data_IF_238786220333
#
_entry.id   IF_238786220333
#
_cell.length_a   1.000
_cell.length_b   1.000
_cell.length_c   1.000
_cell.angle_alpha   90.00
_cell.angle_beta   90.00
_cell.angle_gamma   90.00
#
_symmetry.space_group_name_H-M   'P 1'
#
loop_
_entity.id
_entity.type
_entity.pdbx_description
1 polymer ?
#
# COMPACT_ATOMS: atom_id res chain seq x y z
N UNK A 1 75.33 40.39 2.01
CA UNK A 1 74.04 39.61 1.45
C UNK A 1 73.26 38.84 1.98
N UNK A 2 72.83 39.71 3.07
CA UNK A 2 71.66 38.90 3.45
C UNK A 2 70.34 39.41 3.58
N UNK A 3 69.63 40.23 2.87
CA UNK A 3 69.01 40.87 2.60
C UNK A 3 68.12 39.86 1.35
N UNK A 4 68.50 39.88 0.37
CA UNK A 4 68.10 38.99 -0.76
C UNK A 4 67.51 37.84 -0.67
N UNK A 5 68.14 36.70 0.41
CA UNK A 5 67.28 35.54 1.10
C UNK A 5 66.18 35.33 1.51
N UNK A 6 66.11 36.41 2.64
CA UNK A 6 64.81 37.05 3.48
C UNK A 6 63.98 37.51 2.32
N UNK A 7 63.89 37.94 1.91
CA UNK A 7 63.40 38.76 0.19
C UNK A 7 62.24 37.25 -0.36
N UNK A 8 63.19 36.40 -0.53
CA UNK A 8 62.90 35.08 -1.68
C UNK A 8 62.11 34.61 -0.67
N UNK A 9 62.42 33.94 0.71
CA UNK A 9 61.10 33.58 1.28
C UNK A 9 59.90 33.89 1.81
N UNK A 10 59.83 35.06 1.71
CA UNK A 10 58.50 35.66 2.09
C UNK A 10 57.56 35.52 0.87
N UNK A 11 58.22 35.71 -0.10
CA UNK A 11 57.51 35.97 -1.92
C UNK A 11 56.91 34.45 -1.92
N UNK A 12 57.99 33.42 -1.03
CA UNK A 12 57.56 32.30 -1.29
C UNK A 12 56.06 31.51 -0.71
N UNK A 13 56.21 32.00 0.79
CA UNK A 13 55.77 32.32 1.32
C UNK A 13 53.87 32.64 1.09
N UNK A 14 54.21 33.92 0.44
CA UNK A 14 53.07 34.36 0.35
C UNK A 14 52.52 34.08 -0.89
N UNK A 15 53.35 33.31 -1.57
CA UNK A 15 52.46 32.17 -2.82
C UNK A 15 52.15 31.29 -2.85
N UNK A 16 52.86 30.48 -1.76
CA UNK A 16 51.82 29.20 -1.29
C UNK A 16 51.16 29.61 -0.67
N UNK A 17 50.54 30.24 0.44
CA UNK A 17 49.58 30.90 1.07
C UNK A 17 48.35 31.56 0.12
N UNK A 18 48.61 32.14 -0.82
CA UNK A 18 47.75 32.52 -2.31
C UNK A 18 47.15 31.30 -2.36
N UNK A 19 48.05 30.00 -2.65
CA UNK A 19 47.75 28.29 -3.82
C UNK A 19 46.65 28.12 -2.57
N UNK A 20 47.01 28.28 -1.11
CA UNK A 20 46.18 27.14 -0.06
C UNK A 20 44.97 28.04 -0.30
N UNK A 21 44.72 29.33 -0.16
CA UNK A 21 43.36 29.83 -0.27
C UNK A 21 42.48 29.62 -1.13
N UNK A 22 43.30 29.62 -2.32
CA UNK A 22 42.71 29.32 -3.67
C UNK A 22 41.99 27.65 -3.59
N UNK A 23 42.62 27.12 -3.11
CA UNK A 23 42.91 25.25 -2.68
C UNK A 23 41.28 25.66 -1.74
N UNK A 24 41.22 26.29 -0.64
CA UNK A 24 40.21 26.27 0.65
C UNK A 24 38.65 27.27 -0.02
N UNK A 25 38.96 27.88 -1.14
CA UNK A 25 37.88 28.44 -1.87
C UNK A 25 36.99 27.36 -2.33
N UNK A 26 37.92 26.48 -3.64
CA UNK A 26 37.09 25.67 -4.53
C UNK A 26 36.78 24.70 -3.24
N UNK A 27 37.13 24.20 -2.40
CA UNK A 27 36.71 22.93 -1.68
C UNK A 27 35.49 23.41 -0.87
N UNK A 28 35.59 24.83 -0.65
CA UNK A 28 33.94 25.49 0.11
C UNK A 28 32.74 25.10 -1.28
N UNK A 29 33.00 25.65 -2.17
CA UNK A 29 32.18 25.80 -3.18
C UNK A 29 31.93 24.21 -3.56
N UNK A 30 32.80 23.29 -3.68
CA UNK A 30 32.44 21.85 -4.36
C UNK A 30 31.62 21.27 -2.64
N UNK A 31 32.06 21.56 -1.79
CA UNK A 31 31.17 20.93 -0.28
C UNK A 31 29.67 21.56 -0.39
N UNK A 32 29.55 22.86 -0.88
CA UNK A 32 28.31 23.74 -1.46
C UNK A 32 27.63 22.57 -2.80
N UNK A 33 28.10 22.88 -3.40
CA UNK A 33 27.36 22.08 -5.04
C UNK A 33 27.06 21.19 -4.03
N UNK A 34 27.97 19.87 -3.83
CA UNK A 34 27.30 17.99 -3.32
C UNK A 34 26.27 18.38 -2.36
N UNK A 35 26.46 19.54 -1.41
CA UNK A 35 25.09 19.27 -0.78
C UNK A 35 23.85 19.58 -0.97
N UNK A 36 23.64 20.19 -2.55
CA UNK A 36 22.48 20.99 -3.40
C UNK A 36 22.57 19.98 -4.06
N UNK A 37 23.14 19.18 -4.70
CA UNK A 37 22.84 17.87 -6.13
C UNK A 37 22.25 17.37 -5.07
N UNK A 38 22.80 16.68 -3.29
CA UNK A 38 22.50 15.72 -3.08
C UNK A 38 20.80 16.20 -2.84
N UNK A 39 20.23 17.12 -2.15
CA UNK A 39 18.85 17.74 -2.14
C UNK A 39 18.62 17.56 -2.87
N UNK A 40 18.84 18.18 -4.13
CA UNK A 40 17.76 18.13 -5.35
C UNK A 40 17.67 16.35 -6.03
N UNK A 41 18.71 15.98 -5.82
CA UNK A 41 18.38 14.26 -6.27
C UNK A 41 17.07 13.39 -4.82
N UNK A 42 17.44 13.48 -3.23
CA UNK A 42 16.54 13.43 -2.60
C UNK A 42 15.59 13.94 -2.66
N UNK A 43 14.32 15.26 -3.23
CA UNK A 43 13.89 15.81 -3.98
C UNK A 43 12.91 15.23 -4.83
N UNK A 44 13.87 14.57 -6.03
CA UNK A 44 13.06 13.98 -7.07
C UNK A 44 12.62 12.73 -7.05
N UNK A 45 13.56 12.08 -5.89
CA UNK A 45 13.40 10.53 -5.40
C UNK A 45 11.26 10.63 -5.00
N UNK A 46 12.17 11.65 -3.88
CA UNK A 46 10.50 11.86 -3.06
C UNK A 46 9.11 11.85 -3.65
N UNK A 47 9.36 13.05 -5.14
CA UNK A 47 8.61 13.26 -5.85
C UNK A 47 8.25 11.88 -6.96
N UNK A 48 9.16 10.89 -7.21
CA UNK A 48 8.89 9.84 -7.47
C UNK A 48 8.12 8.57 -7.26
N UNK A 49 8.27 8.92 -5.18
CA UNK A 49 7.55 7.82 -5.01
C UNK A 49 5.80 8.24 -4.75
N UNK A 50 6.03 9.68 -4.44
CA UNK A 50 4.86 10.12 -4.16
C UNK A 50 3.82 10.00 -5.35
N UNK A 51 4.47 10.96 -6.87
CA UNK A 51 3.58 10.21 -7.67
C UNK A 51 3.36 8.83 -7.86
N UNK A 52 4.50 7.84 -7.71
CA UNK A 52 4.01 6.59 -7.73
C UNK A 52 2.70 6.00 -6.49
N UNK A 53 2.45 6.59 -5.94
CA UNK A 53 1.50 5.89 -4.71
C UNK A 53 0.52 6.99 -5.07
N UNK A 54 0.34 8.38 -5.97
CA UNK A 54 -1.15 9.23 -6.49
C UNK A 54 -1.28 7.71 -7.37
N UNK A 55 -0.54 7.42 -8.33
CA UNK A 55 -0.61 6.71 -9.86
C UNK A 55 -1.53 5.60 -9.59
N UNK A 56 -0.88 5.11 -8.52
CA UNK A 56 -1.54 3.90 -8.05
C UNK A 56 -3.07 3.63 -7.88
N UNK A 57 -3.19 4.63 -6.60
CA UNK A 57 -4.82 5.44 -6.36
C UNK A 57 -5.36 5.81 -7.17
N UNK A 58 -4.99 6.53 -8.14
CA UNK A 58 -5.53 7.17 -9.31
C UNK A 58 -6.41 5.65 -10.24
N UNK A 59 -4.80 4.80 -10.79
CA UNK A 59 -5.56 3.57 -11.32
C UNK A 59 -6.48 3.15 -11.06
N UNK A 60 -6.73 2.54 -9.31
CA UNK A 60 -7.63 1.78 -9.20
C UNK A 60 -8.99 2.46 -9.03
N UNK A 61 -8.87 3.81 -8.79
CA UNK A 61 -10.04 4.55 -8.71
C UNK A 61 -10.68 4.19 -10.04
N UNK A 62 -9.96 4.35 -11.44
CA UNK A 62 -10.40 4.44 -12.70
C UNK A 62 -10.84 3.68 -13.12
N UNK A 63 -10.09 2.71 -12.70
CA UNK A 63 -10.47 1.22 -13.39
C UNK A 63 -12.12 0.08 -12.85
N UNK A 64 -12.62 1.33 -11.27
CA UNK A 64 -13.82 0.56 -10.98
C UNK A 64 -13.60 -0.43 -9.87
N UNK A 65 -14.97 -0.84 -9.26
CA UNK A 65 -14.86 -1.65 -7.99
C UNK A 65 -15.12 -2.96 -8.69
N UNK A 66 -13.93 -3.67 -7.39
CA UNK A 66 -13.26 -5.11 -7.58
C UNK A 66 -12.17 -5.60 -8.29
N UNK A 67 -11.49 -3.89 -8.74
CA UNK A 67 -10.04 -4.12 -8.82
C UNK A 67 -9.19 -4.03 -8.40
N UNK A 68 -7.99 -4.15 -8.34
CA UNK A 68 -7.01 -4.07 -7.22
C UNK A 68 -5.70 -4.62 -7.70
N UNK A 69 -4.55 -3.83 -7.18
CA UNK A 69 -3.11 -4.36 -7.71
C UNK A 69 -2.53 -4.23 -6.39
N UNK A 70 -0.93 -4.26 -6.83
CA UNK A 70 0.38 -4.78 -5.94
C UNK A 70 0.93 -3.45 -6.22
N UNK A 71 1.46 -2.74 -5.16
CA UNK A 71 2.70 -2.11 -5.87
C UNK A 71 3.71 -1.95 -4.74
N UNK A 72 4.89 -1.58 -5.13
CA UNK A 72 6.03 -1.38 -3.81
C UNK A 72 6.61 0.39 -3.38
N UNK A 73 7.18 0.28 -2.40
CA UNK A 73 7.80 1.74 -1.92
C UNK A 73 9.02 1.38 -1.53
N UNK A 74 9.66 1.94 -1.69
CA UNK A 74 11.42 2.35 -1.53
C UNK A 74 11.68 2.06 -0.16
N UNK A 75 12.33 1.33 0.96
CA UNK A 75 12.70 1.42 2.08
C UNK A 75 13.23 3.26 2.18
N UNK A 76 14.25 3.82 1.40
CA UNK A 76 14.66 4.86 1.72
C UNK A 76 14.80 5.80 0.37
N UNK A 77 14.70 7.17 0.62
CA UNK A 77 14.79 8.16 -0.92
C UNK A 77 16.68 8.18 -0.90
N UNK A 78 16.67 8.99 -1.78
CA UNK A 78 18.40 9.28 -2.27
C UNK A 78 19.22 9.65 -1.06
N UNK A 79 20.67 9.40 -0.68
CA UNK A 79 21.10 9.40 0.69
C UNK A 79 20.76 8.03 1.57
N UNK A 80 20.25 7.21 1.32
CA UNK A 80 19.41 6.45 2.14
C UNK A 80 18.59 7.39 3.21
N UNK A 81 18.03 8.00 2.89
CA UNK A 81 17.56 9.03 4.25
C UNK A 81 15.54 8.37 4.20
N UNK A 82 15.24 8.39 5.43
CA UNK A 82 14.04 7.48 6.21
C UNK A 82 12.96 8.70 5.42
N UNK A 83 12.07 8.31 5.14
CA UNK A 83 10.70 9.57 5.10
C UNK A 83 9.48 8.34 5.43
N UNK A 84 8.75 9.72 5.71
CA UNK A 84 7.10 9.02 5.91
C UNK A 84 6.17 9.64 4.91
N UNK A 85 5.37 8.74 4.30
CA UNK A 85 4.01 8.91 3.57
C UNK A 85 2.75 8.94 4.62
N UNK A 86 2.00 9.97 4.17
CA UNK A 86 0.40 10.50 4.98
C UNK A 86 0.16 10.44 3.75
N UNK A 87 -1.39 9.76 3.47
CA UNK A 87 -2.32 10.22 2.76
C UNK A 87 -3.27 10.67 3.95
N UNK A 88 -3.97 11.56 3.00
CA UNK A 88 -4.83 12.21 4.03
C UNK A 88 -5.84 13.24 3.04
N UNK A 89 -7.22 12.96 2.68
CA UNK A 89 -8.29 12.81 1.89
C UNK A 89 -7.66 13.10 0.14
N UNK A 90 -7.29 14.02 -0.55
CA UNK A 90 -6.58 13.56 -1.98
C UNK A 90 -5.31 14.09 -1.14
N UNK A 91 -4.84 14.20 -0.61
CA UNK A 91 -3.52 14.63 0.03
C UNK A 91 -2.40 13.47 -0.06
N UNK A 92 -1.55 13.23 -1.16
CA UNK A 92 -0.39 12.41 -0.60
C UNK A 92 0.85 13.12 -0.11
N UNK A 93 1.39 12.87 0.97
CA UNK A 93 2.59 13.66 1.46
C UNK A 93 3.78 13.20 1.91
N UNK A 94 4.91 13.29 1.26
CA UNK A 94 6.25 12.49 1.60
C UNK A 94 6.84 13.44 2.26
N UNK A 95 7.41 13.00 3.89
CA UNK A 95 8.35 14.01 4.37
C UNK A 95 9.39 13.12 4.79
N UNK A 96 10.37 13.89 4.76
CA UNK A 96 12.03 13.45 5.17
C UNK A 96 12.09 14.66 6.34
N UNK A 97 13.59 14.51 6.47
CA UNK A 97 14.52 15.79 7.87
C UNK A 97 14.56 17.03 7.40
N UNK A 98 14.84 17.20 6.05
CA UNK A 98 14.90 18.52 5.63
C UNK A 98 13.95 18.83 4.82
N UNK A 99 12.48 18.13 4.59
CA UNK A 99 11.44 18.51 3.72
C UNK A 99 10.59 18.17 3.38
N UNK A 100 9.32 18.00 1.97
CA UNK A 100 8.08 17.36 1.96
C UNK A 100 8.24 17.60 1.04
N UNK A 101 7.24 16.94 0.30
CA UNK A 101 6.47 17.15 -1.42
C UNK A 101 5.21 16.19 -0.73
N UNK A 102 4.66 16.89 -2.02
CA UNK A 102 3.18 16.52 -1.76
C UNK A 102 2.36 16.47 -3.37
N UNK A 103 1.50 15.00 -3.28
CA UNK A 103 0.96 15.26 -5.01
C UNK A 103 -0.40 14.92 -4.34
N UNK A 104 -1.51 14.94 -5.40
CA UNK A 104 -3.13 14.95 -5.01
C UNK A 104 -3.37 13.99 -5.99
N UNK A 105 -4.12 12.73 -5.58
CA UNK A 105 -4.98 11.72 -5.74
C UNK A 105 -6.70 12.21 -6.58
N UNK A 106 -7.20 11.61 -7.07
CA UNK A 106 -8.40 11.74 -8.23
C UNK A 106 -9.26 11.80 -7.18
N UNK A 107 -9.04 10.85 -5.89
CA UNK A 107 -10.19 10.82 -5.18
C UNK A 107 -9.64 11.26 -4.04
N UNK A 108 -11.02 11.48 -2.67
CA UNK A 108 -10.53 11.68 -1.66
C UNK A 108 -11.19 10.49 -0.52
N UNK A 109 -11.77 9.55 -1.04
CA UNK A 109 -12.45 7.60 -0.31
C UNK A 109 -10.80 7.20 -0.43
N UNK A 110 -10.08 7.56 0.39
CA UNK A 110 -8.86 6.71 0.46
C UNK A 110 -8.81 5.87 2.45
N UNK A 111 -8.74 4.64 2.36
CA UNK A 111 -8.45 4.44 3.34
C UNK A 111 -7.43 3.55 3.56
N UNK A 112 -6.11 3.95 4.56
CA UNK A 112 -4.96 3.43 4.44
C UNK A 112 -5.13 2.63 5.88
N UNK A 113 -4.81 1.29 5.88
CA UNK A 113 -4.72 0.31 6.79
C UNK A 113 -3.29 0.19 7.85
N UNK A 114 -2.35 -0.53 6.49
CA UNK A 114 -0.98 -0.51 6.80
C UNK A 114 -0.29 0.02 5.30
N UNK A 115 1.05 0.37 5.31
CA UNK A 115 1.75 0.37 4.30
C UNK A 115 3.69 0.20 4.62
N UNK A 116 3.42 -0.92 3.81
CA UNK A 116 4.92 -1.15 4.46
C UNK A 116 5.85 -0.77 3.32
N UNK A 117 7.38 -0.47 3.89
CA UNK A 117 8.53 0.13 3.01
C UNK A 117 9.54 -1.63 2.29
N UNK A 118 10.12 -0.84 1.64
CA UNK A 118 10.98 -1.66 1.03
C UNK A 118 10.21 -2.33 -0.37
N UNK A 119 11.19 -2.50 -1.73
CA UNK A 119 10.93 -2.76 -2.71
C UNK A 119 10.57 -4.68 -2.98
N UNK A 120 10.98 -5.18 -2.05
CA UNK A 120 10.33 -6.72 -1.58
C UNK A 120 9.39 -6.85 -1.46
N UNK A 121 8.41 -5.65 -0.52
CA UNK A 121 7.04 -5.13 0.27
C UNK A 121 6.16 -5.28 -0.84
N UNK A 122 5.11 -5.93 -0.99
CA UNK A 122 3.70 -5.74 -2.13
C UNK A 122 3.01 -5.14 -0.74
N UNK A 123 2.71 -3.93 -1.21
CA UNK A 123 1.50 -2.71 -0.50
C UNK A 123 0.39 -3.21 -1.41
N UNK A 124 -1.13 -3.38 -1.20
CA UNK A 124 -2.08 -3.51 -2.47
C UNK A 124 -2.78 -2.70 -2.29
N UNK A 125 -4.02 -1.86 -3.12
CA UNK A 125 -4.50 -1.11 -3.12
C UNK A 125 -5.72 -1.92 -4.00
N UNK A 126 -6.82 -1.52 -3.77
CA UNK A 126 -8.00 -2.02 -3.54
C UNK A 126 -9.55 -1.44 -4.05
N UNK A 127 -10.60 -1.10 -5.27
CA UNK A 127 -11.61 -0.78 -4.82
C UNK A 127 -12.50 -1.27 -4.49
N UNK A 128 -13.41 -1.07 -3.76
CA UNK A 128 -14.50 -1.34 -2.79
C UNK A 128 -15.50 -0.43 -3.20
N UNK A 129 -16.16 -0.59 -3.96
CA UNK A 129 -17.82 0.44 -4.12
C UNK A 129 -17.25 1.63 -4.20
N UNK A 130 -16.00 2.17 -4.78
CA UNK A 130 -15.59 3.72 -5.00
C UNK A 130 -14.63 4.20 -3.86
N UNK A 131 -14.28 3.04 -2.34
CA UNK A 131 -13.83 3.18 -1.47
C UNK A 131 -12.28 2.71 -1.65
N UNK A 132 -11.03 3.81 -2.02
CA UNK A 132 -9.87 2.69 -2.14
C UNK A 132 -9.08 2.54 -0.84
N UNK A 133 -9.02 1.27 -0.81
CA UNK A 133 -8.68 0.07 0.59
C UNK A 133 -6.81 0.29 -0.30
N UNK A 134 -5.99 1.11 0.77
CA UNK A 134 -4.53 0.52 0.95
C UNK A 134 -4.10 -0.78 2.67
N UNK A 135 -3.60 -1.99 1.71
CA UNK A 135 -3.00 -3.20 2.69
C UNK A 135 -1.69 -2.63 2.17
N UNK A 136 -1.04 -3.46 3.02
CA UNK A 136 0.48 -4.04 3.09
C UNK A 136 0.86 -5.73 3.01
N UNK A 137 2.01 -5.90 3.22
CA UNK A 137 2.31 -6.84 2.70
C UNK A 137 2.07 -7.92 3.38
N UNK A 138 0.96 -8.60 3.26
CA UNK A 138 -0.10 -9.88 4.20
C UNK A 138 -1.21 -9.72 3.25
N UNK A 139 -1.55 -11.08 3.87
CA UNK A 139 -3.02 -11.54 3.07
C UNK A 139 -3.86 -10.96 3.19
N UNK A 140 -5.11 -10.87 2.60
CA UNK A 140 -6.01 -10.39 2.40
C UNK A 140 -7.62 -10.90 1.93
N UNK A 141 -8.05 -11.66 2.66
CA UNK A 141 -9.18 -12.24 2.45
C UNK A 141 -10.35 -11.18 2.52
N UNK A 142 -11.56 -11.38 1.51
CA UNK A 142 -12.38 -10.31 0.66
C UNK A 142 -13.50 -11.58 0.24
N UNK A 143 -14.72 -11.29 0.57
CA UNK A 143 -16.10 -12.15 0.30
C UNK A 143 -16.61 -10.98 -1.19
N UNK A 144 -16.31 -11.91 -2.33
CA UNK A 144 -16.59 -11.60 -3.51
C UNK A 144 -18.26 -12.23 -3.41
N UNK A 145 -19.08 -11.00 -2.87
CA UNK A 145 -20.69 -10.82 -1.96
C UNK A 145 -21.22 -10.75 -3.65
N UNK A 146 -21.17 -10.36 -4.71
CA UNK A 146 -21.93 -10.50 -6.22
C UNK A 146 -22.19 -11.91 -6.46
N UNK A 147 -20.80 -12.96 -6.23
CA UNK A 147 -21.12 -14.19 -6.41
C UNK A 147 -22.04 -14.94 -5.65
N UNK A 148 -22.71 -14.58 -4.54
CA UNK A 148 -23.73 -15.52 -3.76
C UNK A 148 -24.96 -16.20 -4.88
N UNK A 149 -24.71 -17.31 -4.48
CA UNK A 149 -26.13 -17.72 -5.69
C UNK A 149 -26.45 -19.45 -4.48
N UNK A 150 -27.60 -19.57 -5.01
CA UNK A 150 -29.00 -18.68 -5.69
C UNK A 150 -29.64 -17.72 -5.11
N UNK A 151 -29.97 -16.66 -6.14
CA UNK A 151 -30.19 -15.19 -5.91
C UNK A 151 -32.09 -15.87 -5.54
N UNK A 152 -32.49 -17.05 -6.17
CA UNK A 152 -34.02 -16.75 -5.74
C UNK A 152 -33.98 -18.61 -5.21
N UNK A 153 -34.80 -18.84 -4.14
CA UNK A 153 -35.23 -20.34 -3.99
C UNK A 153 -36.06 -20.81 -4.19
N UNK A 154 -37.08 -22.03 -4.25
CA UNK A 154 -37.92 -22.67 -3.64
C UNK A 154 -38.40 -22.35 -2.11
N UNK A 155 -39.66 -22.05 -1.67
CA UNK A 155 -40.18 -22.72 -0.36
C UNK A 155 -40.14 -23.92 -0.14
N UNK A 156 -39.72 -24.16 1.25
CA UNK A 156 -39.38 -25.38 1.97
C UNK A 156 -38.40 -26.53 1.17
N UNK A 157 -37.42 -25.82 0.41
CA UNK A 157 -35.99 -26.36 -0.49
C UNK A 157 -35.33 -25.89 0.57
N UNK A 158 -34.11 -27.13 0.72
CA UNK A 158 -32.68 -27.29 0.86
C UNK A 158 -32.05 -26.62 -0.63
N UNK A 159 -30.96 -25.66 0.16
CA UNK A 159 -30.37 -25.03 -1.14
C UNK A 159 -28.94 -24.96 -0.54
N UNK A 160 -27.81 -25.38 -1.67
CA UNK A 160 -26.48 -25.22 -1.45
C UNK A 160 -26.06 -23.76 -2.10
N UNK A 161 -25.92 -22.82 -0.48
CA UNK A 161 -26.05 -21.22 -1.39
C UNK A 161 -24.48 -21.58 -1.15
N UNK A 162 -23.55 -20.55 -2.63
CA UNK A 162 -22.62 -20.95 -2.94
C UNK A 162 -21.96 -18.91 -2.46
N UNK A 163 -20.85 -18.67 -2.36
CA UNK A 163 -20.01 -17.93 -2.29
C UNK A 163 -18.76 -17.43 -2.99
N UNK A 164 -17.80 -16.39 -2.94
CA UNK A 164 -16.48 -17.05 -3.42
C UNK A 164 -16.06 -15.62 -2.62
N UNK A 165 -14.65 -16.64 -2.05
CA UNK A 165 -14.10 -16.03 -1.01
C UNK A 165 -12.10 -15.35 -2.38
N UNK A 166 -12.21 -14.33 -2.53
CA UNK A 166 -10.61 -14.14 -2.73
C UNK A 166 -9.65 -13.55 -1.87
N UNK A 167 -8.61 -14.15 -1.52
CA UNK A 167 -7.19 -13.75 -1.28
C UNK A 167 -6.72 -12.39 -2.16
N UNK A 168 -7.08 -11.35 -2.50
CA UNK A 168 -6.12 -10.42 -2.85
C UNK A 168 -4.99 -9.59 -2.30
N UNK A 169 -4.66 -10.25 -1.02
CA UNK A 169 -3.44 -9.81 -0.58
C UNK A 169 -2.15 -10.40 -1.43
N UNK A 170 -0.81 -10.16 -0.89
CA UNK A 170 0.08 -10.86 -2.05
C UNK A 170 0.96 -11.96 -1.25
N UNK A 171 0.39 -12.08 -0.39
CA UNK A 171 0.55 -13.75 0.55
C UNK A 171 -0.41 -14.52 0.75
N UNK A 172 -0.41 -16.05 0.28
CA UNK A 172 -0.61 -17.30 0.88
C UNK A 172 -1.25 -16.80 2.30
N UNK A 173 -2.95 -17.12 2.45
CA UNK A 173 -3.64 -17.26 3.80
C UNK A 173 -3.36 -18.60 4.00
N UNK A 174 -3.12 -18.99 5.77
CA UNK A 174 -3.42 -19.84 5.97
C UNK A 174 -4.36 -20.91 6.41
N UNK A 175 -4.83 -21.80 7.18
CA UNK A 175 -6.29 -22.21 7.07
C UNK A 175 -6.63 -21.13 8.41
N UNK A 176 -8.32 -20.48 7.30
CA UNK A 176 -9.48 -20.18 7.98
C UNK A 176 -10.79 -20.61 7.68
N UNK A 177 -11.68 -20.28 8.49
CA UNK A 177 -13.26 -20.71 8.47
C UNK A 177 -13.68 -19.72 7.63
N UNK A 178 -14.73 -20.17 7.42
CA UNK A 178 -15.98 -19.12 6.39
C UNK A 178 -17.27 -19.39 6.72
N UNK A 179 -18.01 -18.84 7.48
CA UNK A 179 -19.12 -18.86 8.03
C UNK A 179 -20.48 -18.47 7.60
N UNK A 180 -21.37 -19.33 6.86
CA UNK A 180 -22.44 -18.79 6.09
C UNK A 180 -23.48 -18.78 7.00
N UNK A 181 -24.30 -18.43 7.63
CA UNK A 181 -25.62 -18.32 8.08
C UNK A 181 -25.60 -19.57 9.53
N UNK A 182 -24.60 -19.43 10.28
CA UNK A 182 -24.15 -20.20 11.08
C UNK A 182 -23.74 -21.50 10.79
N UNK A 183 -23.31 -22.20 9.64
CA UNK A 183 -22.77 -23.44 9.19
C UNK A 183 -21.19 -22.45 9.04
N UNK A 184 -20.02 -23.07 9.24
CA UNK A 184 -19.03 -22.87 9.09
C UNK A 184 -17.92 -24.24 8.02
N UNK A 185 -17.26 -23.45 7.36
CA UNK A 185 -16.78 -24.36 6.14
C UNK A 185 -15.21 -24.38 6.84
N UNK A 186 -14.39 -25.06 6.54
CA UNK A 186 -12.66 -24.77 6.77
C UNK A 186 -12.39 -25.02 5.37
N UNK A 187 -11.39 -23.90 4.92
CA UNK A 187 -11.00 -23.71 3.92
C UNK A 187 -9.28 -23.73 4.91
N UNK A 188 -8.51 -25.19 3.99
CA UNK A 188 -6.79 -25.65 4.44
C UNK A 188 -5.94 -24.28 4.14
N UNK A 189 -6.44 -23.36 3.29
CA UNK A 189 -5.48 -22.76 3.07
C UNK A 189 -5.52 -21.78 1.32
N UNK A 190 -5.61 -20.17 0.99
CA UNK A 190 -6.00 -19.50 0.01
C UNK A 190 -4.70 -18.83 -0.82
N UNK A 191 -4.12 -19.21 -1.55
CA UNK A 191 -3.03 -18.61 -2.56
C UNK A 191 -2.98 -17.51 -2.80
N UNK A 192 -2.56 -16.38 -2.22
CA UNK A 192 -2.32 -15.05 -3.50
C UNK A 192 -3.15 -15.06 -4.54
N UNK A 193 -3.89 -14.26 -5.01
CA UNK A 193 -4.77 -13.54 -5.97
C UNK A 193 -5.39 -14.42 -6.97
N UNK A 194 -6.06 -15.99 -5.56
CA UNK A 194 -7.03 -16.95 -5.81
C UNK A 194 -8.29 -16.78 -5.29
N UNK A 195 -9.43 -17.33 -5.79
CA UNK A 195 -10.46 -17.48 -5.12
C UNK A 195 -11.13 -18.96 -4.65
N UNK A 196 -12.29 -19.06 -3.87
CA UNK A 196 -12.35 -20.67 -3.43
C UNK A 196 -13.72 -20.53 -3.30
N UNK A 197 -14.81 -20.96 -4.30
CA UNK A 197 -15.98 -20.87 -3.65
C UNK A 197 -16.70 -21.90 -2.40
N UNK A 198 -17.14 -21.57 -1.77
CA UNK A 198 -17.43 -22.06 -0.27
C UNK A 198 -19.10 -21.93 -0.53
N UNK A 199 -19.18 -23.52 0.29
CA UNK A 199 -21.07 -23.81 -0.28
C UNK A 199 -21.73 -24.22 1.26
N UNK A 200 -22.49 -23.88 1.66
CA UNK A 200 -23.67 -23.86 2.74
C UNK A 200 -24.92 -24.52 2.22
N UNK A 201 -25.19 -25.64 3.47
CA UNK A 201 -27.21 -25.85 2.67
C UNK A 201 -27.93 -24.75 3.92
N UNK A 202 -28.83 -24.08 3.53
CA UNK A 202 -29.82 -23.16 3.69
C UNK A 202 -30.82 -24.27 3.59
N UNK A 203 -32.03 -24.26 5.09
CA UNK A 203 -32.98 -24.67 4.73
C UNK A 203 -34.11 -23.65 5.14
N UNK A 204 -34.75 -23.14 3.76
CA UNK A 204 -35.67 -21.84 3.49
C UNK A 204 -37.40 -22.81 3.49
N UNK A 205 -37.85 -21.97 5.06
CA UNK A 205 -39.00 -22.60 4.78
C UNK A 205 -40.41 -21.72 5.43
N UNK A 206 -39.41 -20.35 5.16
CA UNK A 206 -40.74 -18.88 5.11
C UNK A 206 -40.16 -18.06 3.74
N UNK A 207 -41.45 -17.83 3.30
CA UNK A 207 -41.27 -16.81 2.06
C UNK A 207 -41.35 -15.65 2.64
N UNK A 208 -39.98 -15.24 2.31
CA UNK A 208 -39.35 -13.89 2.20
C UNK A 208 -38.31 -13.47 1.60
N UNK A 209 -37.40 -12.15 1.91
CA UNK A 209 -36.24 -12.12 1.52
C UNK A 209 -35.40 -12.25 2.76
N UNK A 210 -34.92 -13.93 2.54
CA UNK A 210 -33.99 -14.38 3.77
C UNK A 210 -32.19 -13.97 3.29
N UNK A 211 -31.75 -13.54 4.66
CA UNK A 211 -30.94 -12.58 4.43
C UNK A 211 -29.49 -13.41 4.85
N UNK A 212 -28.82 -13.43 4.18
CA UNK A 212 -27.41 -14.56 4.00
C UNK A 212 -26.37 -13.63 4.64
N UNK A 213 -25.59 -14.15 6.24
CA UNK A 213 -24.54 -13.43 6.80
C UNK A 213 -23.39 -14.43 6.56
N UNK A 214 -22.65 -13.59 6.12
CA UNK A 214 -20.89 -14.35 5.25
C UNK A 214 -20.21 -13.92 6.12
N UNK A 215 -18.83 -14.45 6.99
CA UNK A 215 -18.21 -14.15 7.76
C UNK A 215 -17.11 -14.52 7.08
N UNK A 216 -15.88 -14.04 6.57
CA UNK A 216 -14.84 -14.75 6.83
C UNK A 216 -13.42 -14.71 7.97
N UNK A 217 -12.92 -15.80 8.03
CA UNK A 217 -12.27 -16.00 9.68
C UNK A 217 -12.71 -15.15 10.36
N UNK A 218 -13.94 -15.45 10.94
CA UNK A 218 -14.29 -14.86 12.07
C UNK A 218 -13.57 -14.79 13.01
N UNK A 219 -12.41 -16.11 13.41
CA UNK A 219 -11.93 -16.37 14.37
C UNK A 219 -10.40 -15.70 14.82
N UNK A 220 -10.12 -14.85 13.48
CA UNK A 220 -9.10 -14.02 13.27
C UNK A 220 -7.38 -14.91 13.13
N UNK A 221 -7.57 -16.11 12.69
CA UNK A 221 -6.87 -16.80 12.46
C UNK A 221 -5.39 -16.99 11.74
N UNK A 222 -5.67 -16.06 10.68
CA UNK A 222 -5.08 -15.55 9.41
C UNK A 222 -4.62 -13.62 9.61
N UNK A 223 -3.65 -13.46 9.81
CA UNK A 223 -3.37 -11.91 10.19
C UNK A 223 -3.52 -11.07 8.99
N UNK A 224 -4.14 -10.64 8.46
CA UNK A 224 -4.80 -9.99 7.73
C UNK A 224 -3.68 -8.80 7.27
N UNK A 225 -4.21 -7.74 5.87
CA UNK A 225 -4.09 -6.34 5.71
C UNK A 225 -5.21 -5.74 6.44
N UNK A 226 -6.50 -6.25 5.93
CA UNK A 226 -7.92 -5.17 6.23
C UNK A 226 -8.73 -6.27 6.93
N UNK A 227 -8.47 -6.22 8.45
CA UNK A 227 -9.97 -6.99 8.92
C UNK A 227 -11.18 -6.75 9.47
N UNK A 228 -11.41 -5.85 8.07
CA UNK A 228 -13.19 -5.27 8.14
C UNK A 228 -13.81 -5.20 7.19
N UNK A 229 -13.11 -5.77 5.93
CA UNK A 229 -13.94 -6.38 4.73
C UNK A 229 -14.24 -7.49 4.60
N UNK A 230 -13.89 -8.35 5.75
CA UNK A 230 -14.26 -10.11 5.44
C UNK A 230 -15.78 -10.21 6.17
N UNK A 231 -16.54 -9.15 5.64
CA UNK A 231 -18.04 -9.61 6.12
C UNK A 231 -18.59 -9.02 5.09
N UNK A 232 -20.26 -9.89 4.63
CA UNK A 232 -20.83 -9.72 3.71
C UNK A 232 -22.07 -10.21 3.66
N UNK A 233 -23.17 -8.80 4.08
CA UNK A 233 -24.73 -9.57 4.25
C UNK A 233 -25.59 -9.67 2.76
N UNK A 234 -25.79 -10.70 2.40
CA UNK A 234 -26.24 -10.81 0.73
C UNK A 234 -27.90 -10.97 1.22
N UNK A 235 -29.21 -11.41 0.02
CA UNK A 235 -30.08 -11.82 0.53
C UNK A 235 -30.44 -12.88 -0.57
N UNK A 236 -30.98 -13.74 -0.47
CA UNK A 236 -32.12 -15.42 -1.32
C UNK A 236 -33.68 -15.11 -0.79
N UNK A 237 -34.28 -14.43 -2.36
CA UNK A 237 -35.48 -14.38 -2.47
C UNK A 237 -36.35 -15.88 -2.35
N UNK A 238 -37.10 -15.96 -1.77
CA UNK A 238 -37.54 -17.36 -1.27
C UNK A 238 -38.77 -17.13 -1.68
N UNK A 239 -39.72 -17.91 -2.59
CA UNK A 239 -41.01 -17.65 -2.95
C UNK A 239 -41.38 -19.20 -3.67
#
# INVERSE_FOLDING_TARGET
MSSKRAQSGLELIISVGFVILLFIVILLFGIDKTRWSNDFRTLLDAKMVCNSVVDNVNMISLAGSGYYRHFSIPAAIHGGNDYNITIDGRRVEISWDTGRWSAQAVTSNITVFCLDYGLENRNTVFNRDGVILVGCNRPDLFVAGETLTPKIAGLNTTVSAKVDVLNFGPHDAGAFNVTLNNESVNVAGLAADTLVTVSANLNLTVACNYSVNILVDSGYNVTESIESDNVYNGSIVVG
#
